data_IF_854218189145
#
_entry.id   IF_854218189145
#
_cell.length_a   1.000
_cell.length_b   1.000
_cell.length_c   1.000
_cell.angle_alpha   90.00
_cell.angle_beta   90.00
_cell.angle_gamma   90.00
#
_symmetry.space_group_name_H-M   'P 1'
#
loop_
_entity.id
_entity.type
_entity.pdbx_description
1 polymer ?
#
# COMPACT_ATOMS: atom_id res chain seq x y z
N UNK A 1 -12.84 2.82 10.96
CA UNK A 1 -11.79 2.73 10.49
C UNK A 1 -10.99 4.33 11.31
N UNK A 2 -9.43 3.94 10.98
CA UNK A 2 -8.81 4.79 11.31
C UNK A 2 -7.70 4.51 10.57
N UNK A 3 -6.79 6.01 10.85
CA UNK A 3 -5.36 6.43 9.67
C UNK A 3 -4.74 6.85 11.02
N UNK A 4 -2.89 6.07 10.36
CA UNK A 4 -2.17 6.34 11.43
C UNK A 4 -1.04 6.85 10.64
N UNK A 5 0.06 7.99 10.88
CA UNK A 5 0.95 8.46 10.48
C UNK A 5 2.42 7.86 11.02
N UNK A 6 2.71 6.99 10.84
CA UNK A 6 4.02 6.12 11.61
C UNK A 6 5.13 7.37 11.33
N UNK A 7 4.95 8.47 10.85
CA UNK A 7 6.28 9.15 10.67
C UNK A 7 5.88 10.08 12.30
N UNK A 8 5.15 10.13 12.97
CA UNK A 8 4.70 10.99 14.48
C UNK A 8 4.83 9.66 14.97
N UNK A 9 4.42 8.70 15.60
CA UNK A 9 4.43 7.85 16.06
C UNK A 9 4.63 6.52 15.65
N UNK A 10 5.34 5.42 16.67
CA UNK A 10 5.66 4.02 16.23
C UNK A 10 4.41 3.85 16.18
N UNK A 11 3.56 2.96 14.92
CA UNK A 11 3.22 1.89 15.16
C UNK A 11 3.24 1.21 16.16
N UNK A 12 3.91 -0.03 16.02
CA UNK A 12 4.43 -1.00 17.08
C UNK A 12 3.56 -0.62 18.56
N UNK A 13 4.23 0.43 18.84
CA UNK A 13 4.12 1.30 19.78
C UNK A 13 2.03 1.48 20.32
N UNK A 14 1.76 1.76 19.36
CA UNK A 14 0.53 2.21 18.94
C UNK A 14 -0.73 0.97 19.11
N UNK A 15 -0.17 0.05 18.12
CA UNK A 15 -1.28 -1.17 18.26
C UNK A 15 -0.61 -1.56 19.85
N UNK A 16 0.12 -1.67 20.48
CA UNK A 16 0.57 -2.55 21.95
C UNK A 16 -0.32 -1.94 22.82
N UNK A 17 -0.54 -0.47 22.68
CA UNK A 17 -1.30 0.27 23.86
C UNK A 17 -2.55 -0.13 23.19
N UNK A 18 -3.62 -0.33 22.67
CA UNK A 18 -4.78 -0.66 22.08
C UNK A 18 -5.04 -2.09 22.26
N UNK A 19 -4.09 -2.94 22.33
CA UNK A 19 -4.09 -4.15 22.75
C UNK A 19 -4.73 -4.68 20.92
N UNK A 20 -4.50 -4.06 19.89
CA UNK A 20 -4.75 -4.52 18.68
C UNK A 20 -3.18 -5.39 18.03
N UNK A 21 -4.19 -7.02 17.45
CA UNK A 21 -3.23 -7.47 17.31
C UNK A 21 -3.88 -8.04 15.72
N UNK A 22 -2.61 -7.44 14.86
CA UNK A 22 -3.36 -7.49 13.18
C UNK A 22 -3.54 -8.85 12.96
N UNK A 23 -4.35 -9.52 12.36
CA UNK A 23 -4.58 -10.71 11.68
C UNK A 23 -4.51 -10.61 10.29
N UNK A 24 -4.97 -9.68 10.22
CA UNK A 24 -4.59 -9.31 8.20
C UNK A 24 -3.92 -7.75 7.78
N UNK A 25 -3.10 -8.14 7.18
CA UNK A 25 -1.62 -7.16 6.83
C UNK A 25 -1.70 -6.78 5.46
N UNK A 26 -1.68 -5.71 4.81
CA UNK A 26 -1.81 -5.51 3.54
C UNK A 26 -0.11 -4.42 2.96
N UNK A 27 0.60 -5.03 2.64
CA UNK A 27 1.99 -4.58 2.40
C UNK A 27 1.51 -3.90 0.92
N UNK A 28 1.83 -2.70 1.09
CA UNK A 28 1.67 -1.97 -0.60
C UNK A 28 2.46 -0.68 -0.62
N UNK A 29 3.51 -0.46 0.67
CA UNK A 29 4.56 0.41 0.87
C UNK A 29 5.69 0.55 -0.21
N UNK A 30 5.87 -1.22 -1.07
CA UNK A 30 7.35 -1.60 -1.62
C UNK A 30 8.60 -0.81 -0.65
N UNK A 31 9.01 -1.16 0.45
CA UNK A 31 9.99 -0.90 1.31
C UNK A 31 10.55 -2.19 1.78
N UNK A 32 11.86 -2.14 1.76
CA UNK A 32 12.38 -3.41 2.26
C UNK A 32 12.20 -3.70 4.01
N UNK A 33 11.97 -2.64 4.32
CA UNK A 33 11.58 -2.67 6.04
C UNK A 33 10.47 -3.37 6.14
N UNK A 34 9.25 -3.20 5.63
CA UNK A 34 8.11 -3.15 6.09
C UNK A 34 7.42 -4.60 5.92
N UNK A 35 8.05 -5.48 4.81
CA UNK A 35 7.80 -7.21 5.42
C UNK A 35 8.17 -7.26 6.84
N UNK A 36 9.36 -7.26 7.06
CA UNK A 36 10.08 -7.80 8.56
C UNK A 36 9.40 -7.19 9.53
N UNK A 37 8.71 -5.88 9.50
CA UNK A 37 7.86 -5.51 10.72
C UNK A 37 6.83 -5.83 10.62
N UNK A 38 5.70 -6.39 9.16
CA UNK A 38 4.85 -6.27 9.01
C UNK A 38 4.77 -7.94 9.82
N UNK A 39 5.82 -8.91 9.86
CA UNK A 39 5.56 -10.44 10.35
C UNK A 39 5.99 -10.14 12.14
N UNK A 40 6.71 -9.17 12.49
CA UNK A 40 6.81 -8.54 13.83
C UNK A 40 5.43 -8.30 14.43
N UNK A 41 4.39 -7.38 13.69
CA UNK A 41 3.34 -6.74 14.35
C UNK A 41 1.84 -7.90 14.07
N UNK A 42 1.98 -8.93 13.27
CA UNK A 42 1.43 -10.18 13.08
C UNK A 42 0.87 -11.06 14.07
N UNK A 43 -0.24 -11.49 14.37
CA UNK A 43 -0.90 -12.27 15.17
C UNK A 43 -0.30 -13.31 14.85
N UNK A 44 -0.51 -14.54 15.66
CA UNK A 44 0.01 -15.86 15.29
C UNK A 44 -1.60 -16.44 14.15
N UNK A 45 -1.31 -17.18 13.12
CA UNK A 45 -2.21 -17.48 11.75
C UNK A 45 -2.90 -16.77 11.56
N UNK A 46 -1.68 -15.20 11.32
CA UNK A 46 -2.24 -14.02 10.66
C UNK A 46 -1.99 -14.08 8.89
N UNK A 47 -2.24 -13.73 8.19
CA UNK A 47 -2.40 -13.66 6.74
C UNK A 47 -1.69 -12.08 6.40
N UNK A 48 -0.41 -12.03 5.60
CA UNK A 48 0.01 -11.03 4.67
C UNK A 48 0.03 -10.84 3.14
N UNK A 49 -0.46 -9.63 2.74
CA UNK A 49 -0.52 -9.95 1.85
C UNK A 49 0.35 -8.76 1.11
N UNK A 50 1.47 -9.32 0.57
CA UNK A 50 2.38 -8.24 -0.02
C UNK A 50 1.77 -8.02 -1.77
N UNK A 51 1.67 -6.46 -1.74
CA UNK A 51 1.32 -5.66 -3.13
C UNK A 51 2.30 -4.81 -3.51
N UNK A 52 3.34 -4.90 -3.02
CA UNK A 52 4.65 -3.78 -2.70
C UNK A 52 5.54 -4.95 -4.10
N UNK A 53 6.51 -4.05 -5.19
CA UNK A 53 7.27 -4.30 -6.33
C UNK A 53 8.54 -4.01 -6.00
N UNK A 54 9.59 -4.45 -5.33
CA UNK A 54 10.96 -4.19 -4.49
C UNK A 54 12.05 -5.01 -5.45
N UNK A 55 12.94 -4.87 -5.56
CA UNK A 55 14.27 -5.58 -6.11
C UNK A 55 14.93 -5.47 -4.92
N UNK A 56 14.77 -4.62 -3.96
CA UNK A 56 15.72 -4.46 -2.63
C UNK A 56 15.77 -5.97 -1.61
N UNK A 57 16.74 -6.14 -1.19
CA UNK A 57 16.79 -7.49 -0.27
C UNK A 57 16.21 -6.82 1.20
N UNK A 58 15.48 -7.78 1.49
CA UNK A 58 14.88 -8.13 2.71
C UNK A 58 15.40 -8.84 3.64
N UNK A 59 15.60 -8.72 5.33
CA UNK A 59 16.59 -10.21 5.97
C UNK A 59 15.06 -10.74 6.53
N UNK A 60 14.90 -11.88 6.43
CA UNK A 60 14.01 -12.62 7.06
C UNK A 60 14.28 -13.73 7.81
N UNK A 61 14.14 -14.69 8.26
CA UNK A 61 14.06 -16.19 9.30
C UNK A 61 12.75 -16.87 9.11
N UNK A 62 12.97 -18.23 8.79
CA UNK A 62 11.77 -19.21 8.84
C UNK A 62 11.60 -19.20 10.20
N UNK A 63 12.17 -19.34 11.22
CA UNK A 63 11.55 -19.01 12.24
C UNK A 63 10.69 -17.56 12.28
N UNK A 64 10.79 -16.57 12.33
CA UNK A 64 10.12 -15.69 12.29
C UNK A 64 8.40 -15.61 11.54
N UNK A 65 8.50 -16.59 10.23
CA UNK A 65 7.42 -17.18 10.10
C UNK A 65 6.73 -18.34 10.62
N UNK A 66 7.48 -19.35 11.44
CA UNK A 66 6.99 -20.41 11.08
C UNK A 66 6.29 -20.49 13.01
N UNK A 67 7.00 -19.89 13.76
CA UNK A 67 6.89 -19.55 15.40
C UNK A 67 4.98 -18.86 15.15
N UNK A 68 4.82 -18.30 14.20
CA UNK A 68 3.39 -17.59 14.06
C UNK A 68 2.76 -18.25 13.70
N UNK A 69 3.01 -19.38 12.62
CA UNK A 69 2.07 -19.86 11.29
C UNK A 69 1.61 -18.69 10.10
N UNK A 70 2.56 -17.67 9.82
CA UNK A 70 2.01 -17.00 8.85
C UNK A 70 1.66 -17.76 7.61
N UNK A 71 0.97 -17.15 6.95
CA UNK A 71 0.83 -17.13 5.46
C UNK A 71 0.49 -15.89 4.89
N UNK A 72 1.91 -16.04 3.61
CA UNK A 72 2.37 -14.78 3.24
C UNK A 72 2.15 -15.12 1.77
N UNK A 73 0.89 -14.36 1.16
CA UNK A 73 0.54 -14.10 -0.17
C UNK A 73 1.22 -13.06 -0.78
N UNK A 74 1.51 -12.86 -2.17
CA UNK A 74 1.71 -12.24 -3.21
C UNK A 74 0.67 -11.35 -4.10
N UNK A 75 0.42 -10.43 -4.32
CA UNK A 75 0.15 -10.07 -5.66
C UNK A 75 0.66 -9.49 -6.64
N UNK A 76 0.40 -9.16 -7.75
CA UNK A 76 0.87 -9.09 -9.47
C UNK A 76 -0.03 -8.73 -10.17
N UNK A 77 0.06 -7.09 -10.80
CA UNK A 77 -0.96 -6.76 -11.74
C UNK A 77 -1.85 -6.96 -11.45
N UNK A 78 -2.77 -7.28 -12.26
CA UNK A 78 -4.42 -7.70 -12.42
C UNK A 78 -4.87 -9.41 -12.83
N UNK A 79 -5.78 -9.56 -12.43
CA UNK A 79 -6.41 -10.79 -13.03
C UNK A 79 -8.33 -10.71 -13.45
N UNK A 80 -8.49 -9.80 -14.50
CA UNK A 80 -9.62 -10.08 -14.85
C UNK A 80 -10.62 -9.21 -13.91
N UNK A 81 -10.01 -8.01 -12.80
CA UNK A 81 -10.89 -7.26 -11.97
C UNK A 81 -11.06 -5.99 -12.28
N UNK A 82 -10.81 -5.51 -13.65
CA UNK A 82 -10.93 -4.13 -14.42
C UNK A 82 -12.62 -4.18 -14.26
N UNK A 83 -13.59 -5.05 -14.89
CA UNK A 83 -14.68 -4.50 -14.67
C UNK A 83 -15.26 -4.69 -13.05
N UNK A 84 -15.19 -5.21 -12.45
CA UNK A 84 -15.25 -5.29 -11.53
C UNK A 84 -15.38 -4.14 -10.30
N UNK A 85 -14.06 -3.61 -10.75
CA UNK A 85 -13.47 -2.09 -10.11
C UNK A 85 -14.75 -1.22 -11.06
N UNK A 86 -14.69 -1.02 -11.87
CA UNK A 86 -15.15 -0.32 -13.01
C UNK A 86 -16.89 -0.03 -12.11
N UNK A 87 -17.47 -1.35 -11.57
CA UNK A 87 -18.42 -1.49 -11.18
C UNK A 87 -18.95 -0.92 -9.66
N UNK A 88 -17.74 -0.89 -9.04
CA UNK A 88 -17.66 -0.31 -7.61
C UNK A 88 -17.63 1.00 -7.95
N UNK A 89 -16.88 1.69 -8.69
CA UNK A 89 -16.84 3.22 -9.50
C UNK A 89 -18.45 3.62 -9.59
N UNK A 90 -18.75 2.83 -10.83
CA UNK A 90 -20.53 3.43 -10.88
C UNK A 90 -21.40 3.19 -9.95
N UNK A 91 -21.07 2.30 -8.63
CA UNK A 91 -22.12 1.96 -7.86
C UNK A 91 -21.71 3.06 -6.60
N UNK A 92 -20.83 3.79 -6.92
CA UNK A 92 -20.44 4.84 -6.22
C UNK A 92 -19.56 4.31 -4.67
N UNK A 93 -19.25 3.00 -4.69
CA UNK A 93 -18.41 2.37 -3.86
C UNK A 93 -16.56 2.28 -3.64
N UNK A 94 -16.70 2.94 -4.43
CA UNK A 94 -15.18 3.82 -5.01
C UNK A 94 -15.12 5.12 -5.59
N UNK A 95 -14.54 5.91 -4.57
CA UNK A 95 -14.35 7.25 -5.22
C UNK A 95 -13.15 7.78 -5.63
N UNK A 96 -12.79 7.53 -7.19
CA UNK A 96 -11.03 7.63 -7.69
C UNK A 96 -11.07 9.62 -7.65
N UNK A 97 -11.78 10.31 -7.41
CA UNK A 97 -11.52 11.51 -7.53
C UNK A 97 -10.23 11.93 -6.06
N UNK A 98 -10.63 11.29 -5.20
CA UNK A 98 -10.00 11.35 -3.75
C UNK A 98 -8.32 11.25 -4.28
N UNK A 99 -7.94 10.47 -5.01
CA UNK A 99 -6.31 10.14 -5.65
C UNK A 99 -5.70 11.10 -6.31
N UNK A 100 -6.91 11.70 -6.96
CA UNK A 100 -6.81 12.45 -8.21
C UNK A 100 -5.67 13.59 -7.53
N UNK A 101 -4.68 14.62 -7.62
CA UNK A 101 -4.11 15.39 -7.17
C UNK A 101 -3.89 16.53 -8.28
N UNK A 102 -3.78 15.80 -9.71
CA UNK A 102 -3.62 17.15 -10.81
C UNK A 102 -4.02 17.18 -11.88
N UNK A 103 -4.49 17.89 -12.59
CA UNK A 103 -4.89 17.16 -14.07
C UNK A 103 -3.79 18.23 -14.87
N UNK A 104 -3.37 18.26 -15.83
CA UNK A 104 -2.71 18.63 -16.59
C UNK A 104 -2.46 18.38 -18.31
N UNK A 105 -2.53 19.13 -19.08
CA UNK A 105 -2.41 18.91 -20.65
C UNK A 105 -1.33 18.25 -20.71
N UNK A 106 -1.90 17.28 -21.72
CA UNK A 106 -0.70 16.02 -22.60
C UNK A 106 0.28 16.36 -22.64
N UNK A 107 0.36 17.70 -23.73
CA UNK A 107 1.55 18.30 -23.86
C UNK A 107 2.58 18.88 -22.83
N UNK A 108 2.21 18.58 -21.45
CA UNK A 108 3.35 18.84 -20.38
C UNK A 108 3.36 17.40 -19.74
N UNK A 109 3.42 16.18 -20.24
CA UNK A 109 3.68 15.17 -19.84
C UNK A 109 4.93 15.41 -18.51
N UNK A 110 6.21 15.96 -19.11
CA UNK A 110 7.25 16.25 -18.72
C UNK A 110 7.13 16.70 -17.55
N UNK A 111 6.39 17.46 -17.14
CA UNK A 111 5.74 18.45 -16.19
C UNK A 111 5.12 17.73 -15.60
N UNK A 112 4.04 16.43 -16.13
CA UNK A 112 3.76 15.99 -14.81
C UNK A 112 4.52 14.62 -14.06
N UNK A 113 5.64 14.31 -15.17
CA UNK A 113 6.47 13.21 -14.55
C UNK A 113 7.46 14.11 -13.60
N UNK A 114 8.10 14.95 -13.36
CA UNK A 114 8.71 15.86 -12.93
C UNK A 114 8.16 16.34 -11.56
N UNK A 115 7.14 16.43 -11.87
CA UNK A 115 5.74 16.61 -10.45
C UNK A 115 5.66 15.34 -9.54
N UNK A 116 5.79 13.66 -9.99
CA UNK A 116 5.69 12.72 -9.31
C UNK A 116 6.21 12.67 -9.01
N UNK A 117 8.24 12.61 -9.71
CA UNK A 117 9.65 12.58 -9.05
C UNK A 117 9.37 13.31 -7.62
N UNK A 118 9.27 14.68 -8.20
CA UNK A 118 9.64 15.82 -6.55
C UNK A 118 9.04 16.14 -5.62
N UNK A 119 7.98 16.16 -6.23
CA UNK A 119 6.63 16.37 -4.83
C UNK A 119 5.80 15.29 -4.69
N UNK A 120 6.09 14.28 -3.94
CA UNK A 120 5.52 12.76 -3.20
C UNK A 120 4.59 12.70 -2.32
N UNK A 121 4.83 14.32 -1.85
CA UNK A 121 4.07 14.68 -0.26
C UNK A 121 2.71 15.24 -0.69
N UNK A 122 2.12 16.08 -2.11
CA UNK A 122 1.10 16.59 -2.80
C UNK A 122 0.83 15.65 -3.72
N UNK A 123 1.64 15.12 -4.72
CA UNK A 123 1.31 14.33 -5.76
C UNK A 123 1.27 12.53 -5.78
N UNK A 124 0.05 12.55 -5.83
CA UNK A 124 -0.41 11.02 -5.40
C UNK A 124 -1.24 11.03 -7.16
N UNK A 125 -1.71 10.92 -7.73
CA UNK A 125 -2.45 10.67 -9.28
C UNK A 125 -2.48 11.44 -9.93
N UNK A 126 -2.12 11.94 -11.30
CA UNK A 126 -1.64 12.66 -12.06
C UNK A 126 -2.32 12.06 -13.63
N UNK A 127 -3.40 12.99 -14.05
CA UNK A 127 -4.09 12.72 -15.07
C UNK A 127 -3.49 13.45 -16.00
N UNK A 128 -3.63 13.21 -17.60
CA UNK A 128 -3.14 13.60 -18.97
C UNK A 128 -4.24 14.03 -19.29
N UNK A 129 -4.90 15.35 -19.55
CA UNK A 129 -5.95 15.57 -20.32
C UNK A 129 -5.79 15.71 -21.81
N UNK A 130 -6.08 15.07 -22.86
CA UNK A 130 -6.44 15.35 -23.91
C UNK A 130 -7.09 15.89 -24.64
N UNK A 131 -7.29 16.95 -25.28
CA UNK A 131 -7.93 17.47 -26.82
C UNK A 131 -8.66 16.98 -26.85
#
# INVERSE_FOLDING_TARGET
>A
DETFNNAEAALPQMLQQRGIQPTLIVDAACHPAILPEAINLASPAARIGIMGFSGDACTLTQQSITSKELSIFSSRLNSARFPQVIGWMADGKLDPQRLLTHCVPAADVERAMLMFERDQRTCCKVLLQFE
#
